data_IF_137254689639
#
_entry.id   IF_137254689639
#
_cell.length_a   1.000
_cell.length_b   1.000
_cell.length_c   1.000
_cell.angle_alpha   90.00
_cell.angle_beta   90.00
_cell.angle_gamma   90.00
#
_symmetry.space_group_name_H-M   'P 1'
#
loop_
_entity.id
_entity.type
_entity.pdbx_description
1 polymer ?
#
# COMPACT_ATOMS: atom_id res chain seq x y z
N UNK A 1 -6.63 -17.56 -6.09
CA UNK A 1 -6.34 -16.96 -4.33
C UNK A 1 -7.66 -16.41 -4.20
N UNK A 2 -7.62 -16.12 -2.42
CA UNK A 2 -9.02 -15.76 -1.72
C UNK A 2 -8.83 -14.56 -1.43
N UNK A 3 -9.53 -13.75 -0.46
CA UNK A 3 -9.63 -12.57 -0.12
C UNK A 3 -9.47 -12.73 1.18
N UNK A 4 -8.04 -12.26 2.14
CA UNK A 4 -7.37 -12.04 3.55
C UNK A 4 -8.10 -10.85 3.98
N UNK A 5 -8.73 -10.73 5.17
CA UNK A 5 -8.97 -9.60 5.80
C UNK A 5 -7.59 -9.08 6.63
N UNK A 6 -7.13 -7.80 6.36
CA UNK A 6 -6.30 -7.42 7.25
C UNK A 6 -6.80 -6.59 8.65
N UNK A 7 -6.25 -7.44 9.72
CA UNK A 7 -6.56 -6.26 10.39
C UNK A 7 -5.55 -5.60 11.10
N UNK A 8 -6.02 -4.18 11.53
CA UNK A 8 -3.86 -3.58 12.43
C UNK A 8 -4.71 -3.34 13.83
N UNK A 9 -3.56 -2.81 14.39
CA UNK A 9 -3.50 -2.68 16.35
C UNK A 9 -5.12 -1.83 16.43
N UNK A 10 -5.88 -2.87 16.90
CA UNK A 10 -7.42 -1.78 17.65
C UNK A 10 -8.16 -0.86 17.34
N UNK A 11 -7.49 0.12 16.57
CA UNK A 11 -8.08 1.24 16.08
C UNK A 11 -7.43 1.56 14.40
N UNK A 12 -6.44 1.26 13.64
CA UNK A 12 -6.38 1.72 12.84
C UNK A 12 -5.93 0.35 11.46
N UNK A 13 -7.14 0.48 10.64
CA UNK A 13 -6.91 -0.49 9.57
C UNK A 13 -5.08 -0.01 9.24
N UNK A 14 -4.94 -1.52 8.26
CA UNK A 14 -3.87 -1.37 7.61
C UNK A 14 -3.98 -0.39 6.30
N UNK A 15 -2.94 0.60 5.79
CA UNK A 15 -2.64 1.18 4.72
C UNK A 15 -1.38 0.81 4.27
N UNK A 16 -1.30 1.24 2.81
CA UNK A 16 -0.42 1.79 2.06
C UNK A 16 0.08 3.22 1.89
N UNK A 17 1.14 3.74 2.87
CA UNK A 17 1.44 5.40 3.06
C UNK A 17 2.47 5.29 1.75
N UNK A 18 2.43 6.86 1.47
CA UNK A 18 3.93 7.03 0.30
C UNK A 18 3.77 8.63 0.93
N UNK A 19 4.65 9.43 1.01
CA UNK A 19 5.29 10.31 1.93
C UNK A 19 6.13 10.87 1.22
N UNK A 20 5.26 12.35 0.18
CA UNK A 20 6.52 13.28 -1.01
C UNK A 20 7.94 13.77 0.09
N UNK A 21 9.06 13.54 -0.68
CA UNK A 21 10.29 14.31 -0.01
C UNK A 21 10.20 15.64 0.06
N UNK A 22 10.56 16.54 1.16
CA UNK A 22 10.49 17.63 1.55
C UNK A 22 9.56 18.34 2.95
N UNK A 23 9.34 19.37 3.60
CA UNK A 23 8.63 19.56 4.50
C UNK A 23 7.29 19.52 4.49
N UNK A 24 6.98 20.12 3.64
CA UNK A 24 5.32 20.65 2.80
C UNK A 24 5.33 19.31 2.22
N UNK A 25 5.67 17.94 2.25
CA UNK A 25 5.09 16.91 1.29
C UNK A 25 3.89 16.31 1.97
N UNK A 26 2.80 15.94 1.33
CA UNK A 26 1.54 15.38 1.78
C UNK A 26 1.61 13.89 1.93
N UNK A 27 0.85 13.59 2.91
CA UNK A 27 0.86 11.96 2.86
C UNK A 27 -0.05 11.68 2.37
N UNK A 28 0.11 10.71 1.42
CA UNK A 28 -1.15 10.28 0.79
C UNK A 28 -1.26 9.03 1.19
N UNK A 29 -2.42 8.26 1.42
CA UNK A 29 -3.27 6.76 2.29
C UNK A 29 -3.82 5.97 1.30
N UNK A 30 -3.73 4.83 0.82
CA UNK A 30 -4.61 4.13 0.55
C UNK A 30 -5.34 2.75 1.06
N UNK A 31 -6.18 2.17 1.00
CA UNK A 31 -6.55 0.71 2.15
C UNK A 31 -5.75 -0.45 0.75
N UNK A 32 -5.70 -1.19 1.90
CA UNK A 32 -4.77 -2.42 0.88
C UNK A 32 -5.81 -3.50 1.00
N UNK A 33 -5.85 -4.41 -0.25
CA UNK A 33 -6.21 -5.93 -0.17
C UNK A 33 -5.62 -6.91 -0.33
N UNK A 34 -5.57 -7.63 0.20
CA UNK A 34 -4.83 -9.23 0.53
C UNK A 34 -5.01 -9.90 -0.08
N UNK A 35 -4.19 -10.81 -1.08
CA UNK A 35 -4.34 -12.19 -1.80
C UNK A 35 -3.68 -13.25 -1.29
N UNK A 36 -4.44 -14.39 -0.68
CA UNK A 36 -3.46 -15.55 -0.25
C UNK A 36 -3.83 -16.46 -1.12
N UNK A 37 -2.57 -17.28 -1.68
CA UNK A 37 -2.64 -18.45 -2.76
C UNK A 37 -2.94 -19.70 -1.39
N UNK A 38 -4.30 -20.57 -2.21
CA UNK A 38 -4.65 -21.68 -0.85
C UNK A 38 -3.57 -22.60 -0.90
N UNK A 39 -2.52 -22.58 -2.45
CA UNK A 39 -1.74 -23.85 -2.56
C UNK A 39 -0.09 -23.97 -1.95
N UNK A 40 -0.19 -22.42 -1.88
CA UNK A 40 1.72 -22.41 -1.74
C UNK A 40 1.37 -21.08 -0.16
N UNK A 41 0.42 -20.61 0.30
CA UNK A 41 0.28 -19.33 0.88
C UNK A 41 0.86 -18.10 0.48
N UNK A 42 1.52 -18.32 -0.93
CA UNK A 42 2.03 -16.52 -1.26
C UNK A 42 1.35 -15.45 -0.99
N UNK A 43 1.60 -14.46 -0.57
CA UNK A 43 0.73 -13.19 -0.28
C UNK A 43 1.46 -12.40 -1.18
N UNK A 44 -0.03 -11.79 -1.62
CA UNK A 44 -0.12 -10.11 -2.76
C UNK A 44 -0.48 -9.12 -2.37
N UNK A 45 -0.44 -7.99 -1.69
CA UNK A 45 -0.93 -7.07 -1.38
C UNK A 45 -1.12 -6.26 -2.38
N UNK A 46 -2.32 -5.74 -2.86
CA UNK A 46 -2.57 -4.71 -3.62
C UNK A 46 -2.93 -3.44 -3.07
N UNK A 47 -2.56 -1.92 -3.25
CA UNK A 47 -3.84 -0.99 -3.25
C UNK A 47 -5.06 -0.90 -3.25
N UNK A 48 -5.51 -0.35 -3.08
CA UNK A 48 -7.69 -0.42 -3.57
C UNK A 48 -7.00 0.64 -4.48
N UNK A 49 -6.46 2.40 -4.54
CA UNK A 49 -6.45 2.87 -5.69
C UNK A 49 -5.28 2.61 -5.49
N UNK A 50 -4.29 2.35 -6.43
CA UNK A 50 -2.70 2.47 -6.66
C UNK A 50 -2.64 3.96 -7.48
N UNK A 51 -3.09 4.40 -8.18
CA UNK A 51 -3.32 6.14 -8.71
C UNK A 51 -2.83 6.94 -8.09
N UNK A 52 -3.69 6.82 -6.79
CA UNK A 52 -3.63 7.74 -5.36
C UNK A 52 -2.39 8.24 -4.99
N UNK A 53 -2.05 7.14 -4.88
CA UNK A 53 -0.33 7.15 -4.54
C UNK A 53 0.89 7.19 -5.54
N UNK A 54 0.32 7.67 -6.62
CA UNK A 54 1.32 8.02 -7.75
C UNK A 54 1.26 9.81 -7.72
N UNK A 55 2.77 10.08 -7.96
CA UNK A 55 3.50 11.77 -7.55
C UNK A 55 3.83 12.13 -9.30
N UNK A 56 2.76 13.36 -9.53
CA UNK A 56 3.35 13.76 -10.81
C UNK A 56 4.68 14.10 -10.30
N UNK A 57 5.39 13.70 -12.25
CA UNK A 57 6.45 14.11 -12.27
C UNK A 57 7.70 13.49 -11.27
N UNK A 58 7.03 12.23 -10.71
CA UNK A 58 8.18 11.20 -9.72
C UNK A 58 9.11 10.75 -10.29
N UNK A 59 10.25 10.69 -10.65
CA UNK A 59 11.47 10.02 -10.95
C UNK A 59 11.82 9.23 -9.67
N UNK A 60 11.39 7.84 -10.07
CA UNK A 60 11.52 6.79 -9.50
C UNK A 60 13.54 6.51 -9.42
N UNK A 61 13.58 6.61 -8.00
CA UNK A 61 15.21 6.35 -7.88
C UNK A 61 14.88 5.07 -7.28
N UNK A 62 14.98 3.90 -7.49
CA UNK A 62 15.44 2.71 -6.93
C UNK A 62 15.97 3.14 -6.19
N UNK A 63 16.28 3.11 -4.86
CA UNK A 63 16.76 2.98 -3.87
C UNK A 63 17.52 1.45 -3.64
N UNK A 64 18.60 1.37 -3.95
CA UNK A 64 19.72 0.47 -4.21
C UNK A 64 20.31 -0.38 -2.59
#
# INVERSE_FOLDING_TARGET
MFTALLEGFSQFPLFLSKKEKGIFGAEKRTSIKCFVCPVCGYIELRADDPASLRIPGGNYSEEE
#
